data_IF_407928620438
#
_entry.id   IF_407928620438
#
_cell.length_a   1.000
_cell.length_b   1.000
_cell.length_c   1.000
_cell.angle_alpha   90.00
_cell.angle_beta   90.00
_cell.angle_gamma   90.00
#
_symmetry.space_group_name_H-M   'P 1'
#
loop_
_entity.id
_entity.type
_entity.pdbx_description
1 polymer ?
#
# COMPACT_ATOMS: atom_id res chain seq x y z
N UNK A 1 13.77 -9.82 6.00
CA UNK A 1 12.50 -9.88 5.15
C UNK A 1 12.64 -10.54 3.97
N UNK A 2 12.15 -11.67 3.70
CA UNK A 2 12.36 -12.67 2.55
C UNK A 2 11.14 -12.21 1.73
N UNK A 3 9.86 -11.37 1.80
CA UNK A 3 8.98 -11.02 1.58
C UNK A 3 8.70 -10.85 -0.27
N UNK A 4 7.67 -11.56 -0.82
CA UNK A 4 7.95 -11.17 -2.24
C UNK A 4 6.63 -10.91 -3.00
N UNK A 5 6.70 -9.58 -3.59
CA UNK A 5 5.53 -9.08 -4.15
C UNK A 5 5.33 -10.22 -5.42
N UNK A 6 4.49 -11.03 -5.41
CA UNK A 6 3.73 -12.05 -6.27
C UNK A 6 3.12 -11.42 -7.58
N UNK A 7 2.24 -10.06 -7.05
CA UNK A 7 1.15 -9.38 -7.99
C UNK A 7 1.07 -8.23 -7.95
N UNK A 8 0.74 -7.49 -9.01
CA UNK A 8 0.08 -6.12 -8.62
C UNK A 8 -0.77 -5.71 -9.39
N UNK A 9 -1.76 -5.23 -8.57
CA UNK A 9 -3.48 -5.10 -9.15
C UNK A 9 -3.58 -3.28 -9.02
N UNK A 10 -3.98 -2.73 -9.85
CA UNK A 10 -4.73 -1.36 -9.94
C UNK A 10 -5.50 -1.33 -8.88
N UNK A 11 -4.97 -0.46 -8.09
CA UNK A 11 -5.85 0.24 -6.35
C UNK A 11 -7.52 0.58 -7.25
N UNK A 12 -8.74 0.34 -6.32
CA UNK A 12 -9.89 0.73 -6.46
C UNK A 12 -9.78 2.94 -6.75
N UNK A 13 -10.52 3.19 -7.44
CA UNK A 13 -10.38 4.67 -7.57
C UNK A 13 -10.80 5.85 -5.66
N UNK A 14 -11.70 5.30 -5.09
CA UNK A 14 -11.88 5.20 -4.01
C UNK A 14 -10.89 4.77 -2.85
N UNK A 15 -9.86 3.86 -3.05
CA UNK A 15 -9.17 3.58 -2.03
C UNK A 15 -8.25 4.61 -2.23
N UNK A 16 -8.49 5.49 -0.79
CA UNK A 16 -7.08 6.39 -0.24
C UNK A 16 -6.56 6.20 1.14
N UNK A 17 -5.33 6.88 1.08
CA UNK A 17 -4.86 6.75 2.37
C UNK A 17 -4.23 8.38 3.08
N UNK A 18 -4.08 8.35 4.17
CA UNK A 18 -3.87 9.86 5.06
C UNK A 18 -2.99 9.34 6.24
N UNK A 19 -1.90 10.17 6.46
CA UNK A 19 -1.19 10.53 7.73
C UNK A 19 -2.04 11.39 8.63
N UNK A 20 -1.59 11.27 10.03
CA UNK A 20 -2.34 11.68 11.10
C UNK A 20 -3.03 12.99 10.99
N UNK A 21 -2.50 14.33 10.25
CA UNK A 21 -2.67 15.63 10.04
C UNK A 21 -3.00 15.63 8.57
N UNK A 22 -2.73 14.89 7.68
CA UNK A 22 -3.09 14.85 6.15
C UNK A 22 -4.54 14.83 5.58
N UNK A 23 -4.24 15.16 4.25
CA UNK A 23 -5.14 15.38 3.51
C UNK A 23 -5.46 13.86 2.82
N UNK A 24 -6.54 13.33 2.37
CA UNK A 24 -6.87 12.25 1.90
C UNK A 24 -5.49 11.91 0.38
N UNK A 25 -4.80 11.14 0.16
CA UNK A 25 -4.43 10.87 -1.42
C UNK A 25 -4.61 9.31 -1.94
N UNK A 26 -4.90 9.42 -3.07
CA UNK A 26 -5.11 8.26 -3.77
C UNK A 26 -3.89 6.68 -3.29
N UNK A 27 -4.57 5.63 -3.00
CA UNK A 27 -3.41 4.57 -3.18
C UNK A 27 -2.83 4.16 -4.80
N UNK A 28 -1.78 3.66 -5.13
CA UNK A 28 -1.27 4.00 -6.56
C UNK A 28 -1.84 2.48 -6.89
N UNK A 29 -1.36 1.30 -5.98
CA UNK A 29 -1.94 0.04 -6.30
C UNK A 29 -1.69 -0.71 -5.18
N UNK A 30 -2.18 -2.35 -5.10
CA UNK A 30 -2.37 -3.29 -4.35
C UNK A 30 -1.15 -4.39 -4.81
N UNK A 31 -0.56 -4.93 -3.86
CA UNK A 31 0.11 -5.93 -3.99
C UNK A 31 -0.18 -6.67 -3.84
N UNK A 32 -0.12 -8.47 -4.02
CA UNK A 32 -0.48 -9.34 -3.11
C UNK A 32 1.40 -9.99 -2.82
N UNK A 33 1.41 -9.99 -1.75
CA UNK A 33 3.05 -10.56 -0.81
C UNK A 33 2.60 -11.66 -0.45
N UNK A 34 3.47 -12.65 -0.76
CA UNK A 34 4.07 -13.61 0.06
C UNK A 34 5.13 -13.16 1.01
N UNK A 35 4.78 -13.88 2.16
CA UNK A 35 5.45 -13.28 3.27
C UNK A 35 6.36 -14.85 3.59
N UNK A 36 7.60 -14.42 4.32
CA UNK A 36 8.56 -15.68 4.89
C UNK A 36 8.25 -16.54 5.31
N UNK A 37 6.75 -16.64 5.86
CA UNK A 37 6.02 -17.67 6.71
C UNK A 37 5.44 -18.52 5.66
N UNK A 38 5.62 -17.97 4.17
CA UNK A 38 4.56 -19.03 3.62
C UNK A 38 2.89 -18.03 3.41
N UNK A 39 2.35 -17.22 4.29
CA UNK A 39 1.52 -16.57 4.10
C UNK A 39 1.11 -15.65 3.09
N UNK A 40 0.07 -14.89 2.52
CA UNK A 40 -0.32 -13.77 1.57
C UNK A 40 -1.37 -13.06 2.57
N UNK A 41 -0.66 -11.51 1.98
CA UNK A 41 -1.18 -10.58 2.15
C UNK A 41 -1.48 -9.72 1.09
N UNK A 42 -2.31 -8.89 1.14
CA UNK A 42 -3.01 -7.90 0.47
C UNK A 42 -2.29 -6.66 0.55
N UNK A 43 -1.12 -5.82 -0.07
CA UNK A 43 -0.83 -4.56 0.70
C UNK A 43 -1.00 -3.29 -0.01
N UNK A 44 -1.25 -2.22 0.08
CA UNK A 44 -1.48 -0.78 -0.62
C UNK A 44 -0.21 -0.04 0.19
N UNK A 45 -0.01 0.05 -1.77
CA UNK A 45 1.04 0.69 -2.55
C UNK A 45 0.82 1.96 -2.21
N UNK A 46 1.93 3.00 -2.46
CA UNK A 46 1.90 4.31 -3.39
C UNK A 46 2.78 5.21 -3.17
N UNK A 47 2.66 6.59 -4.15
CA UNK A 47 3.92 6.91 -4.24
C UNK A 47 3.99 8.10 -3.17
N UNK A 48 5.32 8.21 -2.65
CA UNK A 48 5.42 9.30 -1.29
C UNK A 48 6.32 10.07 -1.70
N UNK A 49 6.16 11.73 -2.04
CA UNK A 49 6.83 13.20 -2.90
C UNK A 49 7.08 12.73 -4.09
N UNK A 50 6.49 11.80 -4.81
CA UNK A 50 7.27 11.45 -6.32
C UNK A 50 8.86 10.43 -5.92
N UNK A 51 8.70 9.92 -5.32
CA UNK A 51 9.54 8.53 -4.68
C UNK A 51 9.18 7.91 -5.16
N UNK A 52 9.86 6.38 -5.16
CA UNK A 52 9.28 4.67 -5.16
C UNK A 52 8.21 4.70 -4.80
N UNK A 53 7.61 3.42 -5.40
CA UNK A 53 6.34 2.78 -5.11
C UNK A 53 6.97 1.99 -3.47
N UNK A 54 6.03 3.02 -2.53
CA UNK A 54 6.17 2.01 -1.20
C UNK A 54 5.25 1.15 -0.74
N UNK A 55 5.00 0.46 0.44
CA UNK A 55 3.93 0.09 1.11
C UNK A 55 3.40 1.76 2.43
N UNK A 56 2.32 1.48 2.22
CA UNK A 56 1.44 2.45 2.92
C UNK A 56 1.42 2.14 4.79
N UNK A 57 1.35 0.90 4.62
CA UNK A 57 1.32 0.75 6.39
C UNK A 57 2.65 0.49 6.80
N UNK A 58 4.05 0.83 6.08
CA UNK A 58 5.56 0.63 6.50
C UNK A 58 5.51 2.15 6.84
N UNK A 59 4.54 3.17 6.26
CA UNK A 59 5.05 4.44 6.47
C UNK A 59 4.28 5.12 7.40
N UNK A 60 3.06 4.90 8.17
CA UNK A 60 2.75 5.68 9.49
C UNK A 60 1.55 5.95 8.68
N UNK A 61 0.89 5.73 7.45
CA UNK A 61 0.00 5.87 7.17
C UNK A 61 -1.14 5.21 7.27
N UNK A 62 -2.58 5.58 6.86
CA UNK A 62 -3.53 4.90 7.52
C UNK A 62 -4.52 4.97 6.03
N UNK A 63 -5.16 3.79 6.17
CA UNK A 63 -5.82 3.23 5.29
C UNK A 63 -7.53 3.79 5.16
N UNK A 64 -8.23 4.69 4.31
CA UNK A 64 -9.30 4.97 5.00
C UNK A 64 -10.37 4.66 3.90
N UNK A 65 -11.01 3.74 4.62
CA UNK A 65 -12.17 2.71 3.90
C UNK A 65 -13.18 3.90 3.74
N UNK A 66 -13.71 4.25 2.86
CA UNK A 66 -15.70 4.94 2.66
C UNK A 66 -16.36 3.41 3.09
#
# INVERSE_FOLDING_TARGET
MNDKIIQIIPAPANMCYAFEDGKASPVTCLALVELSNGDREIHAMAIFNGGPIEDVCCTGAVLLNE
#
